data_IF_291103791471
#
_entry.id   IF_291103791471
#
_cell.length_a   1.000
_cell.length_b   1.000
_cell.length_c   1.000
_cell.angle_alpha   90.00
_cell.angle_beta   90.00
_cell.angle_gamma   90.00
#
_symmetry.space_group_name_H-M   'P 1'
#
loop_
_entity.id
_entity.type
_entity.pdbx_description
1 polymer ?
#
# COMPACT_ATOMS: atom_id res chain seq x y z
N UNK A 1 -9.09 -3.75 -3.17
CA UNK A 1 -10.31 -3.52 -4.53
C UNK A 1 -9.93 -2.09 -5.12
N UNK A 2 -9.82 -3.02 -6.19
CA UNK A 2 -9.53 -1.51 -7.41
C UNK A 2 -11.30 -1.13 -7.73
N UNK A 3 -11.66 0.46 -7.87
CA UNK A 3 -13.00 0.54 -7.97
C UNK A 3 -12.65 1.13 -9.49
N UNK A 4 -13.53 0.45 -10.36
CA UNK A 4 -13.87 1.27 -11.56
C UNK A 4 -13.99 2.36 -11.68
N UNK A 5 -12.93 3.18 -12.64
CA UNK A 5 -12.61 4.34 -12.92
C UNK A 5 -13.93 5.40 -13.29
N UNK A 6 -14.33 6.13 -13.21
CA UNK A 6 -16.02 6.92 -13.47
C UNK A 6 -17.20 6.68 -12.55
N UNK A 7 -16.72 6.39 -11.20
CA UNK A 7 -18.06 5.69 -10.57
C UNK A 7 -18.23 6.71 -9.25
N UNK A 8 -17.23 7.13 -8.95
CA UNK A 8 -17.16 8.36 -8.05
C UNK A 8 -16.98 9.75 -8.84
N UNK A 9 -18.04 10.89 -8.15
CA UNK A 9 -17.63 11.96 -8.38
C UNK A 9 -16.21 12.66 -8.65
N UNK A 10 -15.81 13.68 -9.43
CA UNK A 10 -14.21 13.65 -9.67
C UNK A 10 -14.09 14.41 -8.26
N UNK A 11 -14.99 15.43 -7.16
CA UNK A 11 -14.35 15.86 -6.24
C UNK A 11 -14.68 14.87 -4.95
N UNK A 12 -15.05 13.82 -5.04
CA UNK A 12 -14.75 12.93 -3.88
C UNK A 12 -13.48 12.49 -4.07
N UNK A 13 -12.71 12.02 -5.14
CA UNK A 13 -11.88 11.41 -5.50
C UNK A 13 -11.13 12.52 -5.23
N UNK A 14 -10.79 13.44 -5.59
CA UNK A 14 -10.02 14.66 -5.34
C UNK A 14 -10.01 14.73 -3.39
N UNK A 15 -11.10 14.39 -2.52
CA UNK A 15 -11.39 14.42 -1.30
C UNK A 15 -10.72 13.44 -0.63
N UNK A 16 -11.14 12.05 -1.21
CA UNK A 16 -10.01 11.04 -1.09
C UNK A 16 -8.36 10.71 -1.29
N UNK A 17 -8.18 11.49 -2.45
CA UNK A 17 -6.77 11.98 -1.92
C UNK A 17 -5.96 12.58 -1.65
N UNK A 18 -6.86 13.91 -1.24
CA UNK A 18 -6.40 14.88 0.10
C UNK A 18 -6.33 13.88 1.49
N UNK A 19 -7.24 13.35 2.01
CA UNK A 19 -7.52 12.56 3.13
C UNK A 19 -6.55 11.60 3.10
N UNK A 20 -6.35 10.72 2.27
CA UNK A 20 -4.87 9.82 1.92
C UNK A 20 -3.91 10.18 2.48
N UNK A 21 -3.53 11.57 1.53
CA UNK A 21 -2.42 12.36 2.15
C UNK A 21 -2.14 12.87 3.64
N UNK A 22 -3.26 13.08 3.64
CA UNK A 22 -3.18 13.35 5.32
C UNK A 22 -2.81 12.79 6.03
N UNK A 23 -3.29 11.25 6.13
CA UNK A 23 -2.87 10.03 6.71
C UNK A 23 -1.83 9.82 6.34
N UNK A 24 -1.67 10.16 5.18
CA UNK A 24 -0.02 8.86 5.18
C UNK A 24 1.18 10.44 5.75
N UNK A 25 0.68 11.11 5.56
CA UNK A 25 1.51 12.63 6.23
C UNK A 25 1.40 12.42 8.26
N UNK A 26 0.48 12.15 8.71
CA UNK A 26 0.25 11.83 9.92
C UNK A 26 1.02 10.26 10.17
N UNK A 27 1.09 9.94 9.07
CA UNK A 27 1.67 7.99 9.69
C UNK A 27 3.25 8.22 9.47
N UNK A 28 3.60 8.82 8.29
CA UNK A 28 5.17 9.36 8.26
C UNK A 28 5.74 10.04 9.29
N UNK A 29 4.74 11.08 10.19
CA UNK A 29 4.83 11.99 11.13
C UNK A 29 5.42 11.09 12.41
N UNK A 30 4.50 10.15 12.97
CA UNK A 30 4.10 9.29 13.66
C UNK A 30 5.16 8.07 13.69
N UNK A 31 5.48 7.30 12.97
CA UNK A 31 6.19 6.43 12.54
C UNK A 31 7.39 6.14 13.59
N UNK A 32 7.77 5.01 13.73
CA UNK A 32 8.62 4.96 15.09
C UNK A 32 10.12 4.54 14.17
N UNK A 33 10.19 5.57 13.58
CA UNK A 33 11.73 5.40 12.56
C UNK A 33 12.84 4.70 13.20
N UNK A 34 13.05 5.13 14.76
CA UNK A 34 14.24 4.67 15.27
C UNK A 34 14.26 2.78 15.15
N UNK A 35 12.96 2.49 15.13
CA UNK A 35 12.97 0.48 14.71
C UNK A 35 13.39 0.48 13.19
N UNK A 36 13.58 1.21 12.65
CA UNK A 36 14.18 0.89 10.92
C UNK A 36 15.53 1.05 11.07
N UNK A 37 16.39 1.93 12.06
CA UNK A 37 17.42 2.47 12.47
C UNK A 37 18.62 0.72 12.31
N UNK A 38 17.98 -0.43 12.97
CA UNK A 38 18.40 -1.33 12.91
C UNK A 38 18.15 -2.23 11.49
N UNK A 39 19.58 -2.66 11.40
CA UNK A 39 19.59 -3.06 9.86
C UNK A 39 18.77 -4.25 9.68
N UNK A 40 18.81 -5.26 10.18
CA UNK A 40 17.41 -6.23 10.11
C UNK A 40 16.38 -6.12 10.09
N UNK A 41 15.67 -4.94 10.86
CA UNK A 41 14.55 -4.35 10.72
C UNK A 41 14.26 -3.66 9.34
N UNK A 42 15.30 -3.65 8.87
CA UNK A 42 15.47 -2.41 7.63
C UNK A 42 15.26 -3.70 6.26
N UNK A 43 16.20 -4.44 6.46
CA UNK A 43 15.81 -5.44 5.32
C UNK A 43 14.80 -6.11 5.46
N UNK A 44 13.74 -6.42 6.52
CA UNK A 44 12.70 -7.39 6.84
C UNK A 44 11.33 -6.61 5.91
N UNK A 45 11.42 -5.16 6.67
CA UNK A 45 10.66 -4.46 5.90
C UNK A 45 10.62 -4.12 4.38
N UNK A 46 11.96 -3.65 3.86
CA UNK A 46 11.95 -3.78 2.69
C UNK A 46 11.71 -4.93 1.85
N UNK A 47 12.05 -6.29 2.35
CA UNK A 47 12.39 -7.76 1.86
C UNK A 47 10.32 -7.83 1.60
N UNK A 48 9.67 -7.49 3.11
CA UNK A 48 8.25 -7.29 3.03
C UNK A 48 7.84 -6.41 1.93
N UNK A 49 8.24 -5.50 1.58
CA UNK A 49 7.77 -4.46 0.51
C UNK A 49 7.57 -5.10 -0.53
N UNK A 50 8.68 -5.71 -0.95
CA UNK A 50 9.03 -6.46 -2.69
C UNK A 50 7.99 -7.91 -2.10
N UNK A 51 8.23 -8.60 -1.36
CA UNK A 51 7.59 -9.41 -1.73
C UNK A 51 5.58 -9.30 -1.56
N UNK A 52 4.98 -8.11 -0.68
CA UNK A 52 4.11 -7.58 -1.17
C UNK A 52 3.51 -7.58 -2.85
N UNK A 53 4.84 -6.39 -3.22
CA UNK A 53 4.53 -6.02 -4.55
C UNK A 53 4.87 -7.39 -5.82
N UNK A 54 5.24 -8.16 -5.18
CA UNK A 54 5.07 -9.83 -6.07
C UNK A 54 3.91 -10.58 -6.17
N UNK A 55 3.36 -10.40 -4.90
CA UNK A 55 2.47 -11.36 -4.49
C UNK A 55 0.93 -10.30 -4.91
N UNK A 56 0.85 -9.14 -4.95
CA UNK A 56 0.02 -8.12 -6.34
C UNK A 56 0.28 -8.21 -7.65
N UNK A 57 1.56 -8.94 -8.15
CA UNK A 57 2.00 -8.98 -9.61
C UNK A 57 0.95 -10.32 -10.01
N UNK A 58 0.65 -11.53 -8.84
CA UNK A 58 0.25 -12.78 -9.30
C UNK A 58 -1.61 -12.60 -8.86
N UNK A 59 -2.07 -12.05 -10.34
CA UNK A 59 -3.79 -12.19 -10.54
C UNK A 59 -4.72 -13.42 -10.56
N UNK A 60 -4.55 -14.02 -9.36
CA UNK A 60 -5.36 -15.02 -9.35
C UNK A 60 -6.54 -14.97 -9.52
N UNK A 61 -7.22 -14.58 -11.19
CA UNK A 61 -8.42 -14.85 -11.29
C UNK A 61 -9.22 -16.00 -12.06
N UNK A 62 -9.61 -16.74 -11.19
CA UNK A 62 -10.72 -17.49 -11.39
C UNK A 62 -12.14 -16.97 -12.71
N UNK A 63 -12.37 -15.48 -11.54
CA UNK A 63 -13.69 -14.81 -12.89
C UNK A 63 -13.13 -13.60 -12.97
N UNK A 64 -13.67 -13.45 -14.05
CA UNK A 64 -12.96 -11.68 -14.64
C UNK A 64 -14.23 -10.57 -13.65
N UNK A 65 -13.16 -9.85 -12.94
CA UNK A 65 -13.72 -8.72 -12.49
C UNK A 65 -13.94 -9.04 -10.75
N UNK A 66 -13.05 -9.87 -10.39
CA UNK A 66 -12.60 -10.39 -8.97
C UNK A 66 -11.33 -10.30 -8.25
N UNK A 67 -10.80 -9.32 -8.61
CA UNK A 67 -8.84 -9.25 -7.95
C UNK A 67 -9.00 -9.02 -6.94
N UNK A 68 -8.77 -10.18 -5.96
CA UNK A 68 -7.84 -10.46 -4.66
C UNK A 68 -6.78 -10.58 -4.85
N UNK A 69 -6.50 -9.18 -4.55
CA UNK A 69 -5.20 -9.14 -4.23
C UNK A 69 -4.65 -8.81 -2.92
N UNK A 70 -3.91 -9.74 -1.87
CA UNK A 70 -3.49 -9.98 -0.64
C UNK A 70 -2.73 -8.60 -0.31
N UNK A 71 -3.34 -8.03 0.76
CA UNK A 71 -2.93 -6.31 0.80
C UNK A 71 -1.93 -6.70 1.53
N UNK A 72 -1.37 -7.84 3.02
CA UNK A 72 -0.65 -7.58 3.77
C UNK A 72 -0.26 -6.74 4.94
N UNK A 73 -1.62 -5.59 5.00
CA UNK A 73 -1.49 -4.94 5.75
C UNK A 73 -1.63 -5.53 7.21
N UNK A 74 -2.47 -6.33 7.47
CA UNK A 74 -2.48 -7.04 8.94
C UNK A 74 -0.82 -7.63 9.42
N UNK A 75 -0.42 -8.23 8.12
CA UNK A 75 0.91 -9.04 9.13
C UNK A 75 2.21 -7.66 9.25
N UNK A 76 1.85 -6.34 7.92
CA UNK A 76 2.44 -5.37 8.36
C UNK A 76 2.24 -4.63 9.63
N UNK A 77 1.00 -4.36 10.04
CA UNK A 77 0.46 -3.72 11.26
C UNK A 77 1.26 -4.85 12.33
N UNK A 78 1.42 -6.34 12.28
CA UNK A 78 1.46 -6.96 13.49
C UNK A 78 3.17 -6.92 13.54
N UNK A 79 3.84 -6.74 12.75
CA UNK A 79 5.58 -6.82 12.52
C UNK A 79 5.98 -5.36 12.93
N UNK A 80 5.33 -4.41 12.51
CA UNK A 80 6.25 -3.05 12.42
C UNK A 80 5.07 -1.82 13.36
N UNK A 81 4.04 -2.22 13.15
CA UNK A 81 3.19 -1.20 13.90
C UNK A 81 2.15 -0.64 12.96
N UNK A 82 0.97 0.01 13.18
CA UNK A 82 -0.02 0.68 12.02
C UNK A 82 0.64 2.15 11.64
N UNK A 83 1.66 2.71 11.77
CA UNK A 83 2.39 3.76 11.48
C UNK A 83 3.54 2.93 10.51
N UNK A 84 4.27 2.36 10.45
CA UNK A 84 5.02 1.54 10.04
C UNK A 84 4.30 1.17 8.53
N UNK A 85 3.26 0.18 9.20
CA UNK A 85 2.48 -0.48 8.26
C UNK A 85 1.63 0.45 6.64
N UNK A 86 0.82 1.44 7.25
CA UNK A 86 0.66 2.79 6.32
C UNK A 86 1.52 3.23 5.50
N UNK A 87 2.89 3.60 6.08
CA UNK A 87 4.25 3.88 5.06
C UNK A 87 4.19 2.70 4.34
N UNK A 88 4.81 1.60 4.38
CA UNK A 88 4.91 0.37 4.07
C UNK A 88 4.17 -0.08 2.90
N UNK A 89 2.87 0.04 3.46
CA UNK A 89 1.81 -0.06 1.65
C UNK A 89 1.76 1.07 1.17
N UNK A 90 2.03 2.22 1.44
CA UNK A 90 2.38 3.32 0.71
C UNK A 90 3.53 3.08 -0.29
N UNK A 91 4.37 2.64 -0.31
CA UNK A 91 5.52 2.21 -0.21
C UNK A 91 5.35 1.28 -1.93
N UNK A 92 4.42 0.31 -1.24
CA UNK A 92 4.00 -0.96 -2.46
C UNK A 92 3.36 0.06 -3.11
N UNK A 93 2.35 0.04 -2.37
CA UNK A 93 1.32 0.76 -3.82
C UNK A 93 1.85 1.55 -4.88
N UNK A 94 2.75 2.93 -4.66
CA UNK A 94 3.92 3.83 -5.33
C UNK A 94 4.44 2.73 -6.38
N UNK A 95 5.24 1.80 -5.89
CA UNK A 95 5.98 0.82 -6.57
C UNK A 95 5.36 0.05 -7.48
N UNK A 96 4.03 -0.25 -7.27
CA UNK A 96 3.08 -1.19 -8.23
C UNK A 96 2.22 -0.27 -9.07
N UNK A 97 2.02 1.23 -8.86
CA UNK A 97 1.76 1.99 -9.63
C UNK A 97 2.51 2.41 -10.66
N UNK A 98 3.73 2.76 -10.71
CA UNK A 98 4.92 2.97 -11.22
C UNK A 98 4.92 1.69 -12.48
N UNK A 99 5.36 0.57 -11.60
CA UNK A 99 5.50 -0.57 -13.30
C UNK A 99 4.02 -0.78 -13.90
N UNK A 100 3.04 0.18 -13.76
CA UNK A 100 2.04 0.08 -14.58
C UNK A 100 1.07 -1.05 -14.13
N UNK A 101 1.07 -1.56 -12.99
CA UNK A 101 0.09 -2.79 -12.25
C UNK A 101 -0.92 -2.50 -12.32
N UNK A 102 -0.86 -1.28 -11.16
CA UNK A 102 -2.63 -0.49 -10.92
C UNK A 102 -3.35 0.53 -12.80
N UNK A 103 -4.32 0.18 -12.44
CA UNK A 103 -4.84 1.31 -13.48
C UNK A 103 -4.73 2.88 -12.60
N UNK A 104 -4.37 3.92 -13.40
CA UNK A 104 -4.52 5.38 -12.65
C UNK A 104 -5.62 5.09 -13.90
N UNK A 105 -6.57 6.37 -13.35
CA UNK A 105 -8.17 6.75 -13.44
C UNK A 105 -8.29 7.15 -15.05
#
# INVERSE_FOLDING_TARGET
MNFPDGLLPPSWQWLAHLLFVAVLGGAVYRAPWRRLRDNDQLHLFLGLCVALMLLWSIKTGIKPGLNFHLLGATVFTLMFGPWLAIVGLGVVLLGVTFYGLSGWG
#
